data_IF_419134457510
#
_entry.id   IF_419134457510
#
_cell.length_a   1.000
_cell.length_b   1.000
_cell.length_c   1.000
_cell.angle_alpha   90.00
_cell.angle_beta   90.00
_cell.angle_gamma   90.00
#
_symmetry.space_group_name_H-M   'P 1'
#
loop_
_entity.id
_entity.type
_entity.pdbx_description
1 polymer ?
#
# COMPACT_ATOMS: atom_id res chain seq x y z
N UNK A 1 -4.11 -23.28 -4.89
CA UNK A 1 -3.75 -22.07 -5.36
C UNK A 1 -3.62 -21.59 -6.73
N UNK A 2 -4.11 -20.40 -6.94
CA UNK A 2 -4.11 -19.76 -8.53
C UNK A 2 -3.40 -18.64 -8.23
N UNK A 3 -2.50 -18.13 -8.67
CA UNK A 3 -1.53 -16.53 -8.55
C UNK A 3 -1.02 -16.17 -9.42
N UNK A 4 0.12 -15.68 -9.79
CA UNK A 4 0.43 -15.03 -10.94
C UNK A 4 1.78 -15.23 -10.73
N UNK A 5 2.71 -15.41 -9.27
CA UNK A 5 3.87 -15.67 -9.04
C UNK A 5 4.18 -16.48 -7.41
N UNK A 6 4.58 -17.62 -7.64
CA UNK A 6 4.57 -18.51 -6.15
C UNK A 6 6.42 -18.20 -5.98
N UNK A 7 6.56 -18.06 -4.97
CA UNK A 7 7.83 -18.04 -4.25
C UNK A 7 7.50 -19.07 -2.89
N UNK A 8 8.95 -18.72 -2.29
CA UNK A 8 9.30 -19.84 -1.46
C UNK A 8 8.19 -20.67 -0.31
N UNK A 9 7.77 -19.49 0.08
CA UNK A 9 6.37 -19.88 1.15
C UNK A 9 5.63 -21.15 0.86
N UNK A 10 5.87 -21.57 -0.67
CA UNK A 10 4.50 -22.94 -1.29
C UNK A 10 5.24 -23.53 -0.72
N UNK A 11 6.23 -23.78 -0.17
CA UNK A 11 6.90 -25.10 0.09
C UNK A 11 6.40 -25.78 1.40
N UNK A 12 6.64 -24.69 2.23
CA UNK A 12 5.67 -25.02 3.53
C UNK A 12 4.12 -25.25 3.57
N UNK A 13 3.81 -24.99 2.70
CA UNK A 13 2.34 -24.94 2.68
C UNK A 13 2.25 -26.70 2.03
N UNK A 14 3.05 -27.24 1.16
CA UNK A 14 3.28 -28.29 0.44
C UNK A 14 3.47 -29.01 1.52
N UNK A 15 4.44 -28.89 2.37
CA UNK A 15 5.26 -29.99 3.02
C UNK A 15 4.04 -29.83 4.34
N UNK A 16 2.95 -28.64 4.40
CA UNK A 16 1.94 -28.97 6.04
C UNK A 16 0.93 -29.69 5.03
N UNK A 17 0.64 -30.25 3.68
CA UNK A 17 0.10 -30.76 3.09
C UNK A 17 -1.47 -29.66 2.74
N UNK A 18 -1.00 -28.12 2.97
CA UNK A 18 -2.47 -27.16 3.27
C UNK A 18 -2.35 -26.89 2.13
N UNK A 19 -1.56 -26.77 0.74
CA UNK A 19 -1.74 -27.11 -0.64
C UNK A 19 -1.65 -28.11 -1.15
N UNK A 20 -2.96 -28.33 -2.32
CA UNK A 20 -2.66 -29.62 -2.91
C UNK A 20 -2.67 -29.43 -4.79
N UNK A 21 -2.73 -28.33 -5.14
CA UNK A 21 -1.80 -27.90 -5.99
C UNK A 21 -1.67 -26.06 -6.50
N UNK A 22 -1.08 -25.54 -7.37
CA UNK A 22 -0.96 -24.53 -7.93
C UNK A 22 -1.30 -23.75 -9.38
N UNK A 23 -1.68 -23.03 -9.59
CA UNK A 23 -1.01 -22.65 -10.83
C UNK A 23 -0.63 -21.06 -10.86
N UNK A 24 -0.12 -20.96 -11.57
CA UNK A 24 1.06 -19.68 -11.82
C UNK A 24 1.63 -19.62 -12.80
N UNK A 25 1.93 -18.09 -13.21
CA UNK A 25 2.70 -17.45 -14.49
C UNK A 25 3.57 -17.92 -14.05
N UNK A 26 4.71 -17.23 -12.94
CA UNK A 26 6.31 -17.44 -13.05
C UNK A 26 6.17 -18.40 -11.57
N UNK A 27 7.62 -18.98 -11.46
CA UNK A 27 8.17 -19.53 -10.24
C UNK A 27 9.57 -18.64 -9.99
N UNK A 28 9.51 -18.04 -8.73
CA UNK A 28 10.60 -17.12 -8.11
C UNK A 28 11.06 -17.14 -6.79
N UNK A 29 12.13 -18.42 -6.82
CA UNK A 29 12.61 -19.00 -5.26
C UNK A 29 13.54 -18.60 -4.89
N UNK A 30 14.04 -18.31 -3.66
CA UNK A 30 15.21 -17.32 -2.97
C UNK A 30 16.01 -18.94 -3.96
N UNK A 31 18.01 -18.48 -3.79
CA UNK A 31 18.62 -19.63 -4.24
C UNK A 31 18.19 -20.97 -3.52
N UNK A 32 18.28 -20.81 -2.01
CA UNK A 32 17.76 -22.09 -1.77
C UNK A 32 16.72 -23.00 -1.69
N UNK A 33 16.00 -21.90 -1.97
CA UNK A 33 14.39 -22.94 -2.62
C UNK A 33 14.38 -22.95 -4.03
N UNK A 34 15.67 -22.90 -4.76
CA UNK A 34 15.81 -22.99 -6.50
C UNK A 34 16.26 -24.34 -5.91
N UNK A 35 17.63 -24.59 -5.03
CA UNK A 35 18.15 -25.71 -5.06
C UNK A 35 16.84 -26.64 -4.43
N UNK A 36 16.54 -26.69 -3.70
CA UNK A 36 15.02 -27.52 -3.02
C UNK A 36 14.27 -28.08 -4.15
N UNK A 37 13.82 -26.63 -5.09
CA UNK A 37 13.17 -27.05 -6.39
C UNK A 37 13.57 -28.23 -7.45
N UNK A 38 14.76 -27.97 -7.02
CA UNK A 38 16.03 -28.82 -8.34
C UNK A 38 15.81 -30.21 -7.95
N UNK A 39 16.48 -30.09 -6.56
CA UNK A 39 16.47 -31.40 -5.99
C UNK A 39 15.21 -32.55 -6.09
N UNK A 40 13.80 -31.66 -5.81
CA UNK A 40 12.78 -32.27 -5.35
C UNK A 40 11.53 -32.17 -6.85
N UNK A 41 12.26 -32.02 -8.24
CA UNK A 41 11.68 -31.64 -9.21
C UNK A 41 10.51 -32.39 -9.55
N UNK A 42 11.09 -33.90 -9.65
CA UNK A 42 9.98 -34.81 -9.87
C UNK A 42 8.88 -35.15 -9.08
N UNK A 43 9.11 -35.27 -7.78
CA UNK A 43 7.65 -34.85 -6.75
C UNK A 43 6.69 -33.66 -6.79
N UNK A 44 7.62 -32.54 -7.55
CA UNK A 44 6.85 -31.37 -7.21
C UNK A 44 6.32 -31.01 -8.82
N UNK A 45 6.95 -31.54 -9.97
CA UNK A 45 6.49 -31.21 -11.01
C UNK A 45 4.49 -31.45 -11.26
N UNK A 46 4.50 -32.68 -10.50
CA UNK A 46 2.72 -32.81 -10.43
C UNK A 46 2.21 -31.63 -9.52
N UNK A 47 2.50 -31.05 -8.64
CA UNK A 47 2.00 -29.51 -7.92
C UNK A 47 1.66 -29.02 -7.87
N UNK A 48 2.36 -28.05 -9.59
CA UNK A 48 2.24 -26.98 -10.60
C UNK A 48 1.75 -27.41 -11.60
N UNK A 49 1.20 -26.00 -12.55
CA UNK A 49 0.89 -25.64 -13.66
C UNK A 49 1.57 -24.25 -14.05
N UNK A 50 2.10 -24.00 -15.08
CA UNK A 50 2.71 -22.79 -15.47
C UNK A 50 1.98 -22.53 -16.73
N UNK A 51 1.60 -21.39 -16.84
CA UNK A 51 -0.05 -21.05 -17.81
C UNK A 51 0.91 -19.35 -18.49
N UNK A 52 0.87 -19.03 -19.51
CA UNK A 52 0.77 -17.63 -19.65
C UNK A 52 -0.02 -16.43 -18.85
N UNK A 53 0.71 -15.60 -18.88
CA UNK A 53 -0.39 -14.35 -17.61
C UNK A 53 -1.97 -14.11 -18.12
N UNK A 54 -2.13 -13.86 -19.37
CA UNK A 54 -3.16 -13.63 -20.00
C UNK A 54 -4.54 -14.43 -19.57
N UNK A 55 -3.62 -16.03 -19.08
CA UNK A 55 -4.61 -16.96 -18.33
C UNK A 55 -4.66 -16.91 -17.30
N UNK A 56 -3.61 -16.92 -16.74
CA UNK A 56 -3.61 -17.19 -14.95
C UNK A 56 -3.63 -15.67 -14.49
N UNK A 57 -4.23 -14.33 -15.10
CA UNK A 57 -4.74 -13.01 -14.45
C UNK A 57 -5.70 -12.83 -15.47
N UNK A 58 -6.94 -14.07 -16.49
CA UNK A 58 -7.56 -13.58 -16.90
C UNK A 58 -9.03 -13.35 -16.04
N UNK A 59 -9.55 -11.89 -16.07
CA UNK A 59 -10.39 -11.47 -15.35
C UNK A 59 -12.03 -12.49 -15.81
N UNK A 60 -12.14 -13.48 -16.72
CA UNK A 60 -12.97 -14.26 -16.65
C UNK A 60 -12.91 -15.56 -15.42
N UNK A 61 -11.63 -15.90 -15.56
CA UNK A 61 -10.96 -17.44 -15.00
C UNK A 61 -11.08 -16.80 -13.47
N UNK A 62 -10.18 -16.02 -13.25
CA UNK A 62 -10.00 -15.48 -11.73
C UNK A 62 -11.73 -15.33 -11.04
N UNK A 63 -13.33 -14.50 -11.82
CA UNK A 63 -14.22 -14.42 -11.33
C UNK A 63 -14.67 -16.12 -11.49
N UNK A 64 -14.97 -16.46 -12.76
CA UNK A 64 -15.19 -18.29 -12.20
C UNK A 64 -14.85 -18.62 -11.08
N UNK A 65 -13.77 -19.47 -10.72
CA UNK A 65 -13.49 -19.88 -9.87
C UNK A 65 -13.53 -19.65 -8.84
N UNK A 66 -13.95 -18.20 -8.71
CA UNK A 66 -14.35 -17.25 -7.17
C UNK A 66 -13.30 -17.30 -6.22
N UNK A 67 -11.96 -16.75 -6.74
CA UNK A 67 -10.61 -16.93 -5.87
C UNK A 67 -10.65 -15.54 -5.22
N UNK A 68 -10.04 -15.79 -3.76
CA UNK A 68 -9.87 -15.06 -2.92
C UNK A 68 -8.39 -14.34 -3.33
N UNK A 69 -8.34 -13.21 -3.25
CA UNK A 69 -7.04 -12.36 -3.36
C UNK A 69 -6.60 -11.28 -2.25
N UNK A 70 -5.12 -11.27 -2.19
CA UNK A 70 -4.28 -11.22 -1.20
C UNK A 70 -3.50 -10.19 -1.91
N UNK A 71 -3.54 -8.55 -1.79
CA UNK A 71 -2.47 -7.76 -2.21
C UNK A 71 -1.84 -7.01 -1.39
N UNK A 72 -0.40 -6.33 -0.97
CA UNK A 72 -0.34 -5.13 -0.67
C UNK A 72 -0.41 -4.30 -1.15
N UNK A 73 -0.92 -3.41 -0.14
CA UNK A 73 -1.12 -2.04 -0.10
C UNK A 73 0.41 -1.26 0.07
N UNK A 74 0.70 0.30 -0.80
CA UNK A 74 1.59 1.08 -0.43
C UNK A 74 0.82 1.75 0.62
N UNK A 75 -0.50 2.44 0.28
CA UNK A 75 -0.97 3.52 1.31
C UNK A 75 -2.73 3.37 1.04
N UNK A 76 -3.49 3.27 1.73
CA UNK A 76 -5.08 3.26 1.62
C UNK A 76 -5.45 4.87 2.39
N UNK A 77 -6.37 5.19 1.88
CA UNK A 77 -7.27 6.07 2.43
C UNK A 77 -8.63 5.47 3.28
N UNK A 78 -8.89 6.51 3.76
CA UNK A 78 -10.13 6.09 4.63
C UNK A 78 -11.35 5.56 4.27
N UNK A 79 -11.34 6.33 2.60
CA UNK A 79 -12.99 5.34 1.88
C UNK A 79 -12.22 4.46 1.35
N UNK A 80 -11.37 3.92 1.52
CA UNK A 80 -10.90 2.42 1.34
C UNK A 80 -10.30 2.33 -0.37
N UNK A 81 -10.18 3.54 -1.14
CA UNK A 81 -8.96 3.61 -2.21
C UNK A 81 -7.85 3.03 -1.73
N UNK A 82 -7.02 2.44 -2.65
CA UNK A 82 -5.54 1.54 -2.53
C UNK A 82 -4.15 2.54 -3.47
N UNK A 83 -3.51 2.68 -3.14
CA UNK A 83 -2.18 3.04 -4.05
C UNK A 83 -0.77 2.08 -3.44
N UNK A 84 -0.94 1.10 -5.22
CA UNK A 84 -0.04 -0.04 -4.76
C UNK A 84 1.60 0.89 -5.66
N UNK A 85 1.55 1.78 -5.94
CA UNK A 85 2.26 1.86 -6.83
C UNK A 85 3.51 3.23 -6.65
N UNK A 86 3.01 4.46 -6.10
CA UNK A 86 3.25 5.64 -6.48
C UNK A 86 3.59 6.24 -5.23
N UNK A 87 4.89 6.44 -4.45
CA UNK A 87 5.22 7.30 -3.07
C UNK A 87 5.12 9.05 -3.37
N UNK A 88 4.21 9.24 -2.63
CA UNK A 88 3.71 10.75 -2.73
C UNK A 88 3.61 10.93 -3.76
N UNK A 89 2.63 9.91 -4.83
CA UNK A 89 1.63 10.65 -5.83
C UNK A 89 2.65 10.45 -6.77
N UNK A 90 3.63 10.32 -6.98
CA UNK A 90 4.68 10.46 -8.18
C UNK A 90 6.00 10.10 -8.09
N UNK A 91 6.49 9.09 -7.17
CA UNK A 91 7.89 8.10 -7.42
C UNK A 91 7.31 6.82 -7.49
N UNK A 92 7.56 6.20 -9.09
CA UNK A 92 7.02 4.38 -8.83
C UNK A 92 8.00 3.77 -8.57
N UNK A 93 7.26 2.77 -7.94
CA UNK A 93 8.25 1.71 -6.99
C UNK A 93 7.89 0.84 -8.31
N UNK A 94 7.35 -0.16 -8.36
CA UNK A 94 7.56 -1.59 -8.92
C UNK A 94 6.46 -1.23 -10.21
N UNK A 95 5.63 -0.97 -10.16
CA UNK A 95 4.08 -0.87 -11.05
C UNK A 95 2.35 -1.44 -10.44
N UNK A 96 1.67 -1.70 -10.91
CA UNK A 96 0.51 -2.31 -11.29
C UNK A 96 0.54 -3.60 -10.48
N UNK A 97 1.06 -4.12 -11.64
CA UNK A 97 0.96 -5.57 -11.47
C UNK A 97 -0.19 -6.27 -12.29
N UNK A 98 -0.34 -7.55 -11.39
CA UNK A 98 -1.53 -8.15 -11.93
C UNK A 98 -2.98 -7.56 -10.46
N UNK A 99 -2.48 -6.56 -9.50
CA UNK A 99 -3.44 -6.55 -8.43
C UNK A 99 -4.95 -6.15 -8.76
N UNK A 100 -4.45 -5.31 -10.16
CA UNK A 100 -5.87 -4.92 -10.37
C UNK A 100 -6.49 -5.88 -11.20
N UNK A 101 -6.01 -6.82 -11.90
CA UNK A 101 -6.62 -8.31 -12.73
C UNK A 101 -7.23 -8.98 -11.26
N UNK A 102 -6.58 -9.03 -10.58
CA UNK A 102 -6.95 -10.05 -9.13
C UNK A 102 -7.99 -9.44 -8.42
N UNK A 103 -8.43 -8.23 -7.76
CA UNK A 103 -8.60 -7.48 -6.99
C UNK A 103 -10.49 -6.71 -7.64
N UNK A 104 -10.15 -6.54 -9.03
CA UNK A 104 -11.39 -6.31 -9.68
C UNK A 104 -12.29 -7.61 -9.90
N UNK A 105 -11.90 -8.78 -10.36
CA UNK A 105 -12.49 -10.25 -10.47
C UNK A 105 -13.02 -11.09 -9.41
N UNK A 106 -11.79 -10.46 -7.75
CA UNK A 106 -11.74 -11.84 -6.70
C UNK A 106 -13.57 -11.89 -6.44
N UNK A 107 -13.44 -13.06 -6.03
CA UNK A 107 -15.03 -13.24 -4.91
C UNK A 107 -14.56 -12.54 -3.70
N UNK A 108 -13.33 -12.48 -3.37
CA UNK A 108 -12.56 -11.58 -2.03
C UNK A 108 -11.56 -10.86 -2.82
N UNK A 109 -11.72 -9.71 -2.25
CA UNK A 109 -10.73 -8.42 -2.47
C UNK A 109 -9.80 -8.06 -1.03
N UNK A 110 -8.73 -8.57 -0.56
CA UNK A 110 -8.12 -8.30 0.88
C UNK A 110 -6.69 -7.27 0.14
N UNK A 111 -6.77 -5.98 0.94
CA UNK A 111 -5.61 -5.53 0.80
C UNK A 111 -4.76 -5.55 2.17
N UNK A 112 -3.83 -5.66 2.18
CA UNK A 112 -2.55 -5.70 3.44
C UNK A 112 -1.63 -4.75 3.45
N UNK A 113 -1.52 -4.22 4.51
CA UNK A 113 -0.32 -3.47 4.81
C UNK A 113 0.19 -2.79 6.19
N UNK A 114 0.98 -3.11 6.75
CA UNK A 114 1.81 -2.86 8.36
C UNK A 114 1.14 -1.29 8.02
N UNK A 115 0.42 -0.92 9.48
CA UNK A 115 -0.23 0.47 9.63
C UNK A 115 0.75 1.63 9.46
N UNK A 116 1.80 1.67 9.37
CA UNK A 116 2.95 2.46 9.67
C UNK A 116 4.46 2.09 8.94
N UNK A 117 5.01 2.83 8.53
CA UNK A 117 5.97 3.05 7.71
C UNK A 117 7.47 3.95 8.82
N UNK A 118 8.50 3.51 8.12
CA UNK A 118 9.75 4.31 8.38
C UNK A 118 10.25 4.53 9.96
N UNK A 119 9.77 3.67 10.54
CA UNK A 119 9.87 3.77 12.10
C UNK A 119 8.92 4.92 13.05
N UNK A 120 7.59 4.68 12.39
CA UNK A 120 7.01 5.20 12.43
C UNK A 120 5.99 6.72 12.13
N UNK A 121 7.29 7.62 11.12
CA UNK A 121 7.44 8.43 10.38
C UNK A 121 6.00 8.68 9.45
N UNK A 122 5.42 7.43 8.90
CA UNK A 122 4.50 7.30 7.68
C UNK A 122 3.38 6.67 7.84
N UNK A 123 2.29 6.80 8.02
CA UNK A 123 1.34 6.55 7.97
C UNK A 123 0.82 5.30 6.75
N UNK A 124 0.76 4.27 6.57
CA UNK A 124 0.03 3.64 5.62
C UNK A 124 -1.88 3.87 5.43
N UNK A 125 -2.38 4.50 6.18
CA UNK A 125 -3.64 4.74 5.98
C UNK A 125 -3.76 6.59 6.58
N UNK A 126 -4.42 6.93 5.00
CA UNK A 126 -4.18 8.60 5.12
C UNK A 126 -5.66 9.01 4.78
N UNK A 127 -5.58 10.28 4.78
CA UNK A 127 -7.04 11.36 4.38
C UNK A 127 -7.66 11.04 2.95
N UNK A 128 -6.74 10.82 1.94
CA UNK A 128 -7.15 10.67 0.55
C UNK A 128 -5.45 10.00 -0.14
N UNK A 129 -5.67 9.19 -0.77
CA UNK A 129 -4.43 8.51 -1.36
C UNK A 129 -4.04 10.05 -2.62
N UNK A 130 -2.96 9.51 -2.89
CA UNK A 130 -1.85 10.44 -3.48
C UNK A 130 -2.24 10.03 -5.22
N UNK A 131 -1.96 8.32 -5.60
CA UNK A 131 -3.01 8.35 -6.46
C UNK A 131 -3.91 6.82 -6.26
N UNK A 132 -4.82 6.45 -7.00
CA UNK A 132 -5.81 5.49 -6.96
C UNK A 132 -5.52 4.45 -7.84
N UNK A 133 -4.87 2.90 -7.70
CA UNK A 133 -5.04 2.08 -7.93
C UNK A 133 -5.87 0.98 -8.18
N UNK A 134 -6.79 1.16 -7.29
CA UNK A 134 -7.69 0.41 -6.66
C UNK A 134 -8.63 1.19 -5.63
N UNK A 135 -9.91 1.34 -6.62
CA UNK A 135 -11.16 2.09 -5.83
C UNK A 135 -12.04 1.32 -4.90
N UNK A 136 -12.06 1.97 -4.32
CA UNK A 136 -13.63 1.89 -2.82
C UNK A 136 -14.74 0.76 -3.57
N UNK A 137 -14.78 0.82 -4.72
CA UNK A 137 -15.69 -0.07 -5.63
C UNK A 137 -14.73 -2.27 -5.48
N UNK A 138 -13.96 -1.77 -5.62
CA UNK A 138 -13.02 -2.99 -5.79
C UNK A 138 -12.42 -3.37 -4.95
N UNK A 139 -12.13 -2.79 -3.53
CA UNK A 139 -11.60 -2.98 -2.15
C UNK A 139 -12.40 -3.68 -1.23
N UNK A 140 -12.32 -4.84 -1.22
CA UNK A 140 -13.52 -5.34 0.01
C UNK A 140 -13.21 -5.34 1.66
N UNK A 141 -11.99 -5.80 1.94
CA UNK A 141 -11.43 -5.79 2.74
C UNK A 141 -9.94 -5.29 3.14
N UNK A 142 -9.76 -4.27 4.37
CA UNK A 142 -8.55 -4.10 4.58
C UNK A 142 -7.73 -4.73 5.56
N UNK A 143 -6.77 -4.50 5.76
CA UNK A 143 -5.58 -5.40 6.83
C UNK A 143 -4.49 -4.65 7.54
N UNK A 144 -4.21 -4.41 8.29
CA UNK A 144 -3.00 -4.33 8.99
C UNK A 144 -2.81 -4.95 10.08
N UNK A 145 -1.85 -4.40 11.00
CA UNK A 145 -1.19 -5.61 12.55
C UNK A 145 -2.18 -5.32 13.86
N UNK A 146 -3.04 -4.03 13.23
CA UNK A 146 -3.88 -3.18 14.38
C UNK A 146 -5.60 -3.76 14.07
N UNK A 147 -5.40 -4.99 13.07
CA UNK A 147 -6.67 -5.34 12.84
C UNK A 147 -7.42 -5.21 11.33
N UNK A 148 -8.85 -5.97 11.12
CA UNK A 148 -9.26 -5.72 10.15
C UNK A 148 -10.55 -4.87 9.87
N UNK A 149 -10.46 -4.65 8.26
CA UNK A 149 -11.88 -4.09 8.26
C UNK A 149 -12.83 -4.46 7.20
N UNK A 150 -13.61 -4.79 7.46
CA UNK A 150 -14.78 -5.66 6.42
C UNK A 150 -15.11 -4.52 5.93
N UNK A 151 -15.30 -3.88 4.37
CA UNK A 151 -16.14 -3.00 3.86
C UNK A 151 -17.14 -2.88 2.86
N UNK A 152 -17.17 -4.20 3.00
CA UNK A 152 -18.64 -4.63 1.91
C UNK A 152 -19.80 -4.77 2.29
N UNK A 153 -20.59 -3.32 1.42
CA UNK A 153 -21.97 -3.29 1.25
C UNK A 153 -21.94 -1.70 2.65
N UNK A 154 -20.85 -1.13 2.26
CA UNK A 154 -20.67 0.40 3.59
C UNK A 154 -20.36 1.56 2.52
N UNK A 155 -21.41 2.33 3.34
CA UNK A 155 -20.87 3.61 2.70
C UNK A 155 -19.56 4.06 2.97
N UNK A 156 -19.16 5.26 2.14
CA UNK A 156 -18.22 5.51 2.42
C UNK A 156 -17.87 6.48 3.73
N UNK A 157 -18.65 6.84 4.83
CA UNK A 157 -18.60 7.15 5.89
C UNK A 157 -18.48 5.82 6.96
N UNK A 158 -19.38 4.77 7.15
CA UNK A 158 -18.89 3.55 6.94
C UNK A 158 -17.74 2.88 7.29
N UNK A 159 -16.98 2.97 6.04
CA UNK A 159 -15.82 2.51 5.85
C UNK A 159 -14.91 3.28 6.29
N UNK A 160 -14.85 4.57 6.27
CA UNK A 160 -13.96 5.81 6.96
C UNK A 160 -13.92 5.04 8.12
N UNK A 161 -15.09 5.30 8.99
CA UNK A 161 -15.01 5.06 10.35
C UNK A 161 -14.08 3.37 10.73
N UNK A 162 -14.92 2.32 10.28
CA UNK A 162 -14.16 1.25 10.35
C UNK A 162 -12.48 1.11 9.95
N UNK A 163 -12.10 2.03 9.16
CA UNK A 163 -10.80 1.83 8.75
C UNK A 163 -9.74 2.56 9.60
N UNK A 164 -10.04 3.70 9.70
CA UNK A 164 -9.49 4.70 11.51
C UNK A 164 -9.75 3.60 12.39
N UNK A 165 -10.84 3.22 13.08
CA UNK A 165 -10.88 2.03 13.98
C UNK A 165 -10.02 0.56 13.69
N UNK A 166 -10.08 -0.02 13.24
CA UNK A 166 -9.83 -0.75 12.90
C UNK A 166 -8.23 -1.47 11.90
N UNK A 167 -7.79 -0.11 11.42
CA UNK A 167 -6.67 -0.54 11.08
C UNK A 167 -5.86 0.50 11.07
N UNK A 168 -5.92 2.11 11.19
CA UNK A 168 -5.20 2.64 11.49
C UNK A 168 -4.48 2.53 12.89
N UNK A 169 -2.87 3.04 12.86
CA UNK A 169 -2.04 2.54 13.87
C UNK A 169 -2.54 3.86 14.84
N UNK A 170 -2.76 4.22 16.14
CA UNK A 170 -3.05 4.52 17.25
C UNK A 170 -2.15 5.79 17.05
N UNK A 171 -1.15 5.90 17.04
CA UNK A 171 -0.49 7.19 16.54
C UNK A 171 -1.08 8.33 15.71
N UNK A 172 -1.89 7.65 14.53
CA UNK A 172 -2.40 8.74 13.36
C UNK A 172 -4.20 8.32 13.76
N UNK A 173 -4.64 7.45 14.31
CA UNK A 173 -5.86 7.31 14.40
C UNK A 173 -6.74 8.66 14.72
N UNK A 174 -6.18 9.42 15.91
CA UNK A 174 -6.71 10.88 16.34
C UNK A 174 -6.66 11.66 15.44
N UNK A 175 -5.74 12.10 14.44
CA UNK A 175 -5.61 13.30 13.24
C UNK A 175 -6.58 12.54 12.06
N UNK A 176 -6.83 11.08 11.44
CA UNK A 176 -7.58 10.51 10.47
C UNK A 176 -8.87 10.93 11.20
N UNK A 177 -9.69 10.66 12.20
CA UNK A 177 -10.61 11.07 12.86
C UNK A 177 -11.08 12.61 13.10
N UNK A 178 -10.32 13.28 13.23
CA UNK A 178 -10.08 14.71 13.13
C UNK A 178 -10.07 14.60 11.82
N UNK A 179 -9.65 14.76 10.66
CA UNK A 179 -9.75 15.18 9.63
C UNK A 179 -11.22 14.56 8.75
N UNK A 180 -11.83 13.25 9.07
CA UNK A 180 -13.11 12.80 8.79
C UNK A 180 -14.02 14.07 9.24
N UNK A 181 -13.92 14.23 10.78
CA UNK A 181 -14.96 15.61 11.47
C UNK A 181 -14.72 16.60 10.68
N UNK A 182 -13.66 16.99 10.31
CA UNK A 182 -13.98 18.43 9.59
C UNK A 182 -14.06 18.63 8.50
N UNK A 183 -13.82 17.44 7.57
CA UNK A 183 -14.18 16.95 6.60
C UNK A 183 -15.52 17.11 5.96
N UNK A 184 -16.43 16.40 7.17
CA UNK A 184 -18.25 16.22 7.51
C UNK A 184 -18.55 17.40 7.86
N UNK A 185 -17.96 18.86 8.16
CA UNK A 185 -18.94 19.87 8.15
C UNK A 185 -18.64 21.05 6.72
N UNK A 186 -17.25 20.76 6.30
CA UNK A 186 -16.85 21.73 5.50
C UNK A 186 -16.97 21.44 3.86
N UNK A 187 -17.13 19.91 3.81
CA UNK A 187 -17.51 19.21 2.08
C UNK A 187 -18.43 19.81 1.96
N UNK A 188 -18.32 19.93 0.46
CA UNK A 188 -19.71 20.62 -0.40
C UNK A 188 -20.59 19.23 -0.98
N UNK A 189 -19.40 17.64 -0.83
CA UNK A 189 -20.50 16.80 -0.86
C UNK A 189 -20.30 15.87 0.44
N UNK A 190 -21.53 15.20 0.67
CA UNK A 190 -21.70 14.28 1.78
C UNK A 190 -21.52 12.95 1.88
N UNK A 191 -21.55 12.82 0.63
CA UNK A 191 -21.28 11.18 0.69
C UNK A 191 -19.87 10.53 1.00
N UNK A 192 -18.93 11.10 -0.21
CA UNK A 192 -17.40 10.73 0.54
C UNK A 192 -17.19 12.35 1.09
N UNK A 193 -17.34 12.82 2.30
CA UNK A 193 -16.47 14.07 2.46
C UNK A 193 -15.35 13.97 2.39
N UNK A 194 -14.71 15.35 1.36
CA UNK A 194 -12.60 15.76 1.73
C UNK A 194 -13.07 17.15 1.83
N UNK A 195 -12.03 17.54 2.71
CA UNK A 195 -11.69 18.81 2.25
C UNK A 195 -10.38 18.80 1.46
N UNK A 196 -10.75 19.55 0.16
CA UNK A 196 -9.94 19.38 -0.80
C UNK A 196 -8.28 19.95 -0.46
N UNK A 197 -8.45 20.85 0.38
CA UNK A 197 -7.24 21.80 0.66
C UNK A 197 -6.17 21.07 1.75
N UNK A 198 -6.40 20.30 2.54
CA UNK A 198 -5.93 19.53 3.24
C UNK A 198 -6.08 17.55 2.89
N UNK A 199 -6.57 17.09 2.15
CA UNK A 199 -6.47 15.73 1.71
C UNK A 199 -5.26 15.44 1.38
N UNK A 200 -4.07 15.99 0.79
CA UNK A 200 -3.20 15.45 0.83
C UNK A 200 -1.69 16.25 1.68
N UNK A 201 -2.31 16.80 2.69
CA UNK A 201 -1.58 17.66 3.32
C UNK A 201 -0.30 16.52 4.44
N UNK A 202 -0.77 15.24 4.64
CA UNK A 202 0.37 14.30 4.96
C UNK A 202 1.22 14.02 4.24
N UNK A 203 1.20 13.94 3.53
CA UNK A 203 2.14 13.93 1.91
C UNK A 203 3.08 15.17 2.24
N UNK A 204 2.37 16.12 2.04
CA UNK A 204 3.29 17.32 1.94
C UNK A 204 4.08 17.49 3.01
N UNK A 205 3.46 17.46 3.90
CA UNK A 205 4.08 17.31 5.02
C UNK A 205 5.45 16.49 5.58
N UNK A 206 5.13 15.47 5.18
CA UNK A 206 6.04 14.37 4.84
C UNK A 206 7.57 14.68 4.40
N UNK A 207 6.85 15.26 2.59
CA UNK A 207 7.95 15.85 1.96
C UNK A 207 9.03 17.41 2.83
N UNK A 208 8.23 17.98 3.38
CA UNK A 208 8.42 18.92 4.07
C UNK A 208 9.60 18.54 5.02
N UNK A 209 8.98 17.79 6.19
CA UNK A 209 9.39 17.38 7.75
C UNK A 209 10.13 15.99 7.62
N UNK A 210 9.64 15.23 6.41
CA UNK A 210 10.34 14.11 7.26
C UNK A 210 9.15 12.85 7.88
N UNK A 211 8.16 13.63 7.87
CA UNK A 211 6.78 12.55 8.68
C UNK A 211 5.43 13.54 8.20
N UNK A 212 4.60 12.27 8.37
CA UNK A 212 2.84 12.94 8.57
C UNK A 212 2.68 13.17 9.81
N UNK A 213 3.04 12.83 10.78
CA UNK A 213 2.74 13.35 12.02
C UNK A 213 3.01 14.42 12.36
N UNK A 214 2.51 15.52 13.17
CA UNK A 214 2.47 17.07 12.96
C UNK A 214 3.67 17.75 14.53
N UNK A 215 3.36 16.42 15.15
CA UNK A 215 4.49 16.28 16.69
C UNK A 215 5.67 16.11 16.07
N UNK A 216 6.18 15.73 14.85
CA UNK A 216 7.77 14.87 14.10
C UNK A 216 8.25 16.61 13.29
N UNK A 217 8.33 17.15 14.15
CA UNK A 217 9.24 18.87 13.52
C UNK A 217 10.65 18.32 13.81
N UNK A 218 10.99 17.61 12.31
CA UNK A 218 12.78 17.56 12.64
C UNK A 218 13.13 18.66 12.57
N UNK A 219 13.61 19.00 12.98
CA UNK A 219 14.93 20.57 13.02
C UNK A 219 15.22 21.11 11.57
N UNK A 220 14.11 21.53 10.53
CA UNK A 220 14.91 22.27 9.57
C UNK A 220 14.87 23.78 9.72
N UNK A 221 15.39 23.92 10.40
CA UNK A 221 16.29 25.05 11.00
C UNK A 221 16.90 25.46 10.71
N UNK A 222 18.38 24.20 10.93
CA UNK A 222 19.62 23.75 10.25
C UNK A 222 20.15 23.96 9.00
N UNK A 223 19.37 23.89 8.25
CA UNK A 223 19.75 23.91 6.85
C UNK A 223 20.12 25.47 6.13
N UNK A 224 19.15 26.17 6.20
CA UNK A 224 19.05 27.56 5.57
C UNK A 224 19.82 28.17 6.73
N UNK A 225 20.67 28.40 8.08
CA UNK A 225 21.50 28.60 8.19
C UNK A 225 22.61 28.55 7.92
N UNK A 226 23.25 27.25 7.66
CA UNK A 226 24.34 27.20 6.71
C UNK A 226 24.67 27.08 5.60
N UNK A 227 23.74 27.24 4.58
CA UNK A 227 23.58 27.95 3.11
C UNK A 227 23.74 28.92 2.91
N UNK A 228 22.97 30.03 3.75
CA UNK A 228 23.42 31.45 4.24
C UNK A 228 24.62 31.44 4.74
N UNK A 229 24.85 31.12 5.56
CA UNK A 229 26.35 31.50 6.07
C UNK A 229 27.80 30.90 5.08
N UNK A 230 27.68 29.84 4.57
CA UNK A 230 28.15 29.82 3.26
C UNK A 230 28.52 30.53 2.07
N UNK A 231 27.08 31.09 2.22
CA UNK A 231 26.98 31.96 0.54
C UNK A 231 27.98 33.39 0.95
N UNK A 232 27.78 33.74 2.36
CA UNK A 232 28.54 35.07 2.79
C UNK A 232 29.81 34.95 2.88
N UNK A 233 30.29 33.37 3.20
CA UNK A 233 31.85 33.21 3.53
C UNK A 233 32.59 33.26 2.00
N UNK A 234 31.68 32.59 0.97
CA UNK A 234 32.28 32.68 -0.07
C UNK A 234 32.40 34.34 -1.14
N UNK A 235 31.12 35.13 -1.10
CA UNK A 235 31.09 36.22 -1.62
C UNK A 235 32.27 37.59 -0.72
N UNK A 236 32.57 36.89 0.71
CA UNK A 236 33.58 37.58 1.06
C UNK A 236 35.46 37.73 0.54
N UNK A 237 35.32 36.06 0.03
CA UNK A 237 36.41 35.30 -0.29
C UNK A 237 36.96 35.80 -1.80
N UNK A 238 35.97 36.30 -2.65
CA UNK A 238 35.56 37.03 -4.08
C UNK A 238 35.83 38.56 -3.59
N UNK A 239 35.77 39.24 -2.69
CA UNK A 239 35.94 40.53 -2.80
C UNK A 239 37.81 41.00 -2.64
N UNK A 240 38.19 39.66 -1.79
CA UNK A 240 39.96 40.53 -1.58
C UNK A 240 41.09 39.95 -2.62
N UNK A 241 40.37 39.40 -3.87
CA UNK A 241 41.52 39.35 -4.83
C UNK A 241 41.06 40.26 -6.57
N UNK A 242 40.05 41.39 -5.61
CA UNK A 242 40.80 42.73 -7.05
C UNK A 242 41.18 43.47 -6.31
#
# INVERSE_FOLDING_TARGET
MYTEVIQDSIFDLLDSDKLRFASTTALTFSPEGQKRFHSELHDLKSKFILRPMEISNNPEVIRRIGLITMNTALEADIYGNVNSTHVLGSTMMNGIGGSGDFTRNAYRSIFMTPSIAKGGKISAFVPMVSPVDHNEHSVQIMVSEQGLADLRAKSPKERARLIIEKCAHPTYRDELRDYFQHAQRVAFGQHTPHDLKQALSWHIRLQETGSMHPDHQTTKQTISKHAEETEHQIDQRIAIKN
#
